data_IF_702097593459
#
_entry.id   IF_702097593459
#
_cell.length_a   1.000
_cell.length_b   1.000
_cell.length_c   1.000
_cell.angle_alpha   90.00
_cell.angle_beta   90.00
_cell.angle_gamma   90.00
#
_symmetry.space_group_name_H-M   'P 1'
#
loop_
_entity.id
_entity.type
_entity.pdbx_description
1 polymer ?
#
# COMPACT_ATOMS: atom_id res chain seq x y z
N UNK A 1 -2.06 -9.80 -8.24
CA UNK A 1 -2.20 -10.65 -7.27
C UNK A 1 -4.05 -10.41 -7.49
N UNK A 2 -4.62 -8.96 -7.39
CA UNK A 2 -6.41 -8.71 -7.40
C UNK A 2 -6.59 -9.54 -8.85
N UNK A 3 -6.05 -9.03 -9.59
CA UNK A 3 -6.37 -10.32 -11.50
C UNK A 3 -6.57 -11.78 -10.84
N UNK A 4 -5.47 -12.08 -10.37
CA UNK A 4 -4.95 -13.35 -10.41
C UNK A 4 -6.47 -14.12 -9.56
N UNK A 5 -6.42 -12.94 -8.09
CA UNK A 5 -7.80 -13.37 -6.93
C UNK A 5 -9.11 -13.91 -7.79
N UNK A 6 -9.66 -12.52 -8.48
CA UNK A 6 -10.71 -12.47 -9.19
C UNK A 6 -11.05 -13.58 -10.26
N UNK A 7 -10.05 -14.04 -11.20
CA UNK A 7 -10.01 -14.85 -12.03
C UNK A 7 -9.99 -15.98 -11.48
N UNK A 8 -9.64 -16.83 -10.16
CA UNK A 8 -9.52 -17.95 -9.21
C UNK A 8 -10.14 -17.90 -8.40
N UNK A 9 -10.74 -17.17 -7.70
CA UNK A 9 -12.35 -17.30 -6.74
C UNK A 9 -13.49 -17.26 -7.18
N UNK A 10 -13.88 -16.16 -8.46
CA UNK A 10 -15.07 -15.71 -9.20
C UNK A 10 -15.08 -16.12 -10.48
N UNK A 11 -14.00 -16.52 -10.89
CA UNK A 11 -13.99 -16.95 -12.55
C UNK A 11 -14.43 -15.93 -13.55
N UNK A 12 -13.97 -14.81 -13.10
CA UNK A 12 -14.23 -13.21 -13.65
C UNK A 12 -12.76 -12.38 -14.18
N UNK A 13 -12.90 -12.05 -15.68
CA UNK A 13 -11.45 -11.59 -16.26
C UNK A 13 -11.65 -9.76 -15.55
N UNK A 14 -10.66 -9.28 -15.12
CA UNK A 14 -10.62 -7.70 -14.53
C UNK A 14 -9.26 -7.60 -15.16
N UNK A 15 -9.00 -6.20 -15.86
CA UNK A 15 -8.22 -5.43 -16.37
C UNK A 15 -7.67 -4.72 -15.25
N UNK A 16 -6.50 -4.84 -15.63
CA UNK A 16 -5.30 -3.72 -14.52
C UNK A 16 -6.42 -2.64 -14.11
N UNK A 17 -7.04 -1.87 -14.68
CA UNK A 17 -7.23 -0.53 -14.42
C UNK A 17 -8.92 -0.55 -13.11
N UNK A 18 -9.04 -2.26 -13.72
CA UNK A 18 -10.69 -2.51 -12.75
C UNK A 18 -9.94 -2.99 -11.39
N UNK A 19 -8.64 -3.78 -11.47
CA UNK A 19 -7.88 -4.39 -10.54
C UNK A 19 -7.42 -2.86 -9.02
N UNK A 20 -6.98 -2.08 -10.15
CA UNK A 20 -6.68 -0.95 -9.56
C UNK A 20 -7.96 0.01 -8.69
N UNK A 21 -8.71 0.28 -9.52
CA UNK A 21 -9.81 0.54 -8.67
C UNK A 21 -10.73 -0.30 -7.59
N UNK A 22 -10.45 -1.52 -7.48
CA UNK A 22 -10.66 -2.57 -6.72
C UNK A 22 -9.88 -2.19 -5.15
N UNK A 23 -8.62 -2.11 -5.72
CA UNK A 23 -7.46 -1.65 -4.43
C UNK A 23 -7.87 -0.59 -3.84
N UNK A 24 -7.89 0.65 -4.85
CA UNK A 24 -8.61 1.82 -4.35
C UNK A 24 -10.10 1.83 -3.24
N UNK A 25 -10.97 1.18 -4.12
CA UNK A 25 -12.47 1.06 -3.24
C UNK A 25 -12.55 0.06 -1.96
N UNK A 26 -11.68 -0.93 -2.21
CA UNK A 26 -12.10 -1.74 -1.01
C UNK A 26 -10.46 -3.02 -0.45
N UNK A 27 -9.21 -1.50 -1.03
CA UNK A 27 -7.85 -2.36 -0.41
C UNK A 27 -7.45 -2.41 0.53
N UNK A 28 -7.67 -3.61 1.52
CA UNK A 28 -6.92 -3.08 3.07
C UNK A 28 -5.68 -3.92 3.41
N UNK A 29 -4.84 -3.29 3.80
CA UNK A 29 -3.68 -4.71 4.67
C UNK A 29 -3.82 -5.16 5.68
N UNK A 30 -5.15 -5.07 6.35
CA UNK A 30 -5.74 -5.78 7.60
C UNK A 30 -6.83 -6.23 7.24
N UNK A 31 -7.44 -7.15 7.93
CA UNK A 31 -9.04 -7.95 7.48
C UNK A 31 -9.68 -7.44 8.93
N UNK A 32 -9.14 -6.34 9.39
CA UNK A 32 -10.40 -6.22 10.47
C UNK A 32 -9.95 -4.59 10.59
N UNK A 33 -11.03 -3.79 9.98
CA UNK A 33 -11.26 -2.47 10.39
C UNK A 33 -11.93 -1.78 11.10
N UNK A 34 -11.45 -0.07 11.80
CA UNK A 34 -12.95 -0.19 12.70
C UNK A 34 -13.79 0.25 12.00
N UNK A 35 -14.92 0.51 12.42
CA UNK A 35 -16.51 0.34 11.48
C UNK A 35 -16.54 1.99 10.43
N UNK A 36 -16.16 2.79 11.13
CA UNK A 36 -15.84 4.34 10.65
C UNK A 36 -14.86 4.22 9.23
N UNK A 37 -13.71 3.46 9.24
CA UNK A 37 -13.22 3.25 8.41
C UNK A 37 -13.07 2.07 7.13
N UNK A 38 -13.62 0.93 7.51
CA UNK A 38 -14.33 0.12 6.81
C UNK A 38 -15.52 0.58 5.48
N UNK A 39 -14.56 0.25 4.01
CA UNK A 39 -15.12 0.79 3.28
C UNK A 39 -16.66 -0.35 2.97
N UNK A 40 -17.55 -0.32 2.31
CA UNK A 40 -18.78 -1.37 2.01
C UNK A 40 -17.82 -1.63 0.65
N UNK A 41 -18.70 -2.99 0.40
CA UNK A 41 -17.84 -3.89 -0.71
C UNK A 41 -18.39 -3.12 -1.63
N UNK A 42 -17.74 -2.93 -2.65
CA UNK A 42 -17.33 -3.19 -4.35
C UNK A 42 -17.92 -4.09 -5.23
N UNK A 43 -18.78 -3.44 -5.70
CA UNK A 43 -19.63 -4.33 -6.99
C UNK A 43 -18.25 -4.10 -8.44
N UNK A 44 -17.89 -5.15 -8.86
CA UNK A 44 -17.49 -5.84 -9.86
C UNK A 44 -17.94 -6.33 -11.23
N UNK A 45 -17.70 -5.74 -11.96
CA UNK A 45 -18.59 -6.13 -13.27
C UNK A 45 -17.16 -7.05 -14.31
N UNK A 46 -17.51 -8.02 -14.78
CA UNK A 46 -16.59 -8.34 -15.74
C UNK A 46 -17.04 -10.01 -16.43
N UNK A 47 -16.64 -10.06 -17.47
CA UNK A 47 -16.87 -10.86 -18.28
C UNK A 47 -16.40 -12.39 -17.44
N UNK A 48 -17.22 -13.14 -17.83
CA UNK A 48 -16.94 -14.95 -16.85
C UNK A 48 -16.09 -15.58 -17.79
N UNK A 49 -15.25 -16.29 -17.26
CA UNK A 49 -14.16 -16.58 -18.28
C UNK A 49 -14.56 -17.89 -19.26
N UNK A 50 -15.64 -18.64 -18.57
CA UNK A 50 -16.06 -19.95 -19.23
C UNK A 50 -17.71 -19.32 -20.43
N UNK A 51 -18.09 -18.52 -20.10
CA UNK A 51 -19.29 -18.39 -20.66
C UNK A 51 -19.38 -17.24 -21.53
N UNK A 52 -18.21 -16.31 -20.94
CA UNK A 52 -18.29 -14.98 -21.52
C UNK A 52 -19.53 -14.09 -21.07
N UNK A 53 -20.49 -14.39 -20.58
CA UNK A 53 -21.30 -13.70 -19.80
C UNK A 53 -20.89 -12.21 -19.01
N UNK A 54 -21.39 -11.49 -18.83
CA UNK A 54 -21.00 -10.26 -18.05
C UNK A 54 -21.88 -11.02 -16.45
N UNK A 55 -21.11 -11.08 -15.45
CA UNK A 55 -21.02 -10.84 -13.84
C UNK A 55 -20.49 -9.74 -13.13
N UNK A 56 -21.50 -9.67 -12.13
CA UNK A 56 -21.56 -8.72 -11.43
C UNK A 56 -21.24 -9.42 -9.88
N UNK A 57 -20.24 -9.01 -9.06
CA UNK A 57 -19.59 -9.67 -7.76
C UNK A 57 -19.46 -8.63 -6.91
N UNK A 58 -20.11 -8.65 -5.56
CA UNK A 58 -19.93 -7.63 -3.90
C UNK A 58 -18.58 -8.27 -3.94
N UNK A 59 -17.29 -7.24 -3.50
CA UNK A 59 -15.82 -7.57 -3.27
C UNK A 59 -16.01 -7.02 -1.93
N UNK A 60 -15.27 -7.55 -0.82
CA UNK A 60 -15.14 -6.85 0.55
C UNK A 60 -13.62 -6.78 0.58
N UNK A 61 -13.37 -5.75 1.24
CA UNK A 61 -12.66 -5.27 1.52
C UNK A 61 -11.47 -6.47 2.80
N UNK A 62 -11.98 -7.45 3.07
CA UNK A 62 -11.25 -8.46 3.81
C UNK A 62 -10.83 -9.64 2.79
N UNK A 63 -11.53 -10.13 1.91
CA UNK A 63 -11.28 -10.33 0.58
C UNK A 63 -10.27 -10.05 -0.25
N UNK A 64 -9.67 -8.61 0.10
CA UNK A 64 -8.66 -7.97 -0.78
C UNK A 64 -7.80 -7.83 0.18
N UNK A 65 -7.88 -7.80 1.18
CA UNK A 65 -6.89 -7.75 2.64
C UNK A 65 -6.04 -9.42 2.99
N UNK A 66 -6.78 -10.27 2.41
CA UNK A 66 -5.88 -12.23 1.95
C UNK A 66 -5.63 -11.67 0.96
N UNK A 67 -6.32 -11.39 0.16
CA UNK A 67 -5.37 -11.45 -0.93
C UNK A 67 -3.97 -10.75 -1.47
N UNK A 68 -4.20 -9.49 -0.91
CA UNK A 68 -2.79 -8.46 -0.50
C UNK A 68 -1.58 -9.29 0.41
N UNK A 69 -2.23 -10.19 1.13
CA UNK A 69 -1.06 -10.58 2.86
C UNK A 69 0.25 -10.97 1.82
N UNK A 70 0.33 -12.05 1.14
CA UNK A 70 1.59 -12.21 0.67
C UNK A 70 2.61 -11.21 -0.18
N UNK A 71 2.24 -10.18 -0.75
CA UNK A 71 2.60 -9.11 -1.00
C UNK A 71 3.03 -8.10 -0.23
N UNK A 72 2.27 -7.90 1.10
CA UNK A 72 2.33 -7.33 2.08
C UNK A 72 4.03 -7.99 3.00
N UNK A 73 3.78 -8.62 3.36
CA UNK A 73 4.38 -9.59 3.69
C UNK A 73 5.72 -9.64 3.12
N UNK A 74 5.79 -9.23 1.95
CA UNK A 74 7.19 -9.55 1.31
C UNK A 74 7.82 -8.25 1.59
N UNK A 75 7.02 -6.86 1.59
CA UNK A 75 7.58 -6.11 1.84
C UNK A 75 7.64 -5.33 3.54
N UNK A 76 7.07 -6.17 4.29
CA UNK A 76 7.59 -6.41 5.64
C UNK A 76 8.91 -7.18 5.89
N UNK A 77 9.74 -8.51 4.64
CA UNK A 77 11.20 -9.03 4.86
C UNK A 77 11.71 -8.09 4.13
N UNK A 78 11.42 -7.18 3.24
CA UNK A 78 12.13 -6.27 2.70
C UNK A 78 12.68 -5.05 3.44
N UNK A 79 11.78 -4.77 4.12
CA UNK A 79 12.38 -3.03 5.27
C UNK A 79 12.93 -4.38 6.45
N UNK A 80 12.39 -5.13 6.97
CA UNK A 80 13.23 -5.97 8.21
C UNK A 80 15.03 -6.08 7.41
N UNK A 81 15.06 -6.69 6.29
CA UNK A 81 16.47 -6.74 5.86
C UNK A 81 16.90 -5.33 5.56
N UNK A 82 16.60 -3.99 4.99
CA UNK A 82 17.02 -3.27 5.44
C UNK A 82 17.29 -2.79 6.35
N UNK A 83 16.84 -2.40 7.23
CA UNK A 83 17.00 -2.40 8.74
C UNK A 83 18.06 -2.92 9.22
N UNK A 84 18.22 -4.85 9.46
CA UNK A 84 19.27 -5.37 9.67
C UNK A 84 20.51 -5.10 9.27
N UNK A 85 20.45 -4.48 7.56
CA UNK A 85 21.86 -3.83 7.41
C UNK A 85 22.01 -2.45 7.91
N UNK A 86 21.40 -1.71 8.35
CA UNK A 86 21.47 -0.19 9.16
C UNK A 86 22.55 -0.15 9.63
N UNK A 87 23.53 0.69 9.98
CA UNK A 87 24.50 0.74 11.19
C UNK A 87 23.56 1.42 11.92
N UNK A 88 24.42 0.91 13.38
CA UNK A 88 23.99 0.70 14.71
C UNK A 88 22.94 2.45 15.38
N UNK A 89 23.77 3.16 15.04
CA UNK A 89 23.83 4.55 14.90
C UNK A 89 22.46 5.62 13.92
N UNK A 90 22.47 4.62 12.72
CA UNK A 90 21.23 5.42 11.86
C UNK A 90 20.08 5.06 12.71
N UNK A 91 19.92 3.45 13.04
CA UNK A 91 18.93 2.98 13.78
C UNK A 91 18.41 3.14 14.83
N UNK A 92 19.30 3.82 15.48
CA UNK A 92 18.55 4.37 16.55
C UNK A 92 17.58 5.87 16.20
N UNK A 93 18.26 6.50 15.48
CA UNK A 93 17.72 7.69 14.53
C UNK A 93 16.17 7.47 14.07
N UNK A 94 16.35 6.31 13.46
CA UNK A 94 15.06 5.43 12.98
C UNK A 94 14.27 5.19 13.58
N UNK A 95 14.04 4.51 14.67
CA UNK A 95 13.25 4.00 15.76
C UNK A 95 12.83 5.74 16.46
N UNK A 96 13.82 6.19 16.63
CA UNK A 96 13.01 8.00 17.00
C UNK A 96 12.36 8.41 16.38
N UNK A 97 12.00 8.89 15.10
CA UNK A 97 11.72 9.37 14.11
C UNK A 97 10.84 8.81 13.61
N UNK A 98 10.67 7.60 13.02
CA UNK A 98 9.75 6.66 12.57
C UNK A 98 10.36 6.53 11.41
N UNK A 99 9.36 6.14 10.27
CA UNK A 99 9.68 5.89 9.06
C UNK A 99 8.53 6.47 8.11
N UNK A 100 8.61 6.76 7.02
CA UNK A 100 7.74 8.06 6.37
C UNK A 100 7.59 7.07 5.10
N UNK A 101 6.31 6.84 4.65
CA UNK A 101 5.64 6.04 3.48
C UNK A 101 5.34 7.21 2.78
N UNK A 102 5.90 6.73 1.47
CA UNK A 102 5.09 7.56 0.13
C UNK A 102 4.58 6.89 -1.08
N UNK A 103 4.03 7.60 -1.46
CA UNK A 103 3.38 7.12 -3.12
C UNK A 103 2.11 6.58 -2.97
N UNK A 104 1.74 5.92 -3.62
CA UNK A 104 0.18 5.84 -4.06
C UNK A 104 -0.03 4.49 -3.57
N UNK A 105 0.71 3.84 -2.95
CA UNK A 105 0.90 2.13 -2.20
C UNK A 105 0.40 3.07 -1.08
N UNK A 106 1.20 3.74 0.12
CA UNK A 106 0.84 4.49 1.29
C UNK A 106 -0.43 5.03 1.58
N UNK A 107 -1.17 4.58 0.68
CA UNK A 107 -3.04 5.11 0.72
C UNK A 107 -3.84 3.89 0.96
N UNK A 108 -3.15 2.80 1.06
CA UNK A 108 -3.62 1.26 1.23
C UNK A 108 -4.46 1.21 2.76
N UNK A 109 -5.42 1.55 3.09
CA UNK A 109 -5.88 0.99 4.15
C UNK A 109 -5.08 0.33 5.00
N UNK A 110 -4.96 0.53 6.96
CA UNK A 110 -4.18 -0.26 7.73
C UNK A 110 -2.74 -0.33 7.41
N UNK A 111 -2.10 -0.09 6.36
CA UNK A 111 -0.85 -0.26 6.03
C UNK A 111 0.06 0.38 6.62
N UNK A 112 0.28 1.37 6.73
CA UNK A 112 1.30 1.86 8.18
C UNK A 112 1.03 0.90 9.31
N UNK A 113 -0.08 0.86 9.89
CA UNK A 113 -0.45 0.60 11.38
C UNK A 113 0.20 -1.19 11.39
N UNK A 114 -0.32 -2.01 10.07
CA UNK A 114 -0.12 -3.38 9.85
C UNK A 114 1.82 -3.33 10.08
N UNK A 115 2.58 -2.01 9.40
CA UNK A 115 3.94 -2.14 9.59
C UNK A 115 4.43 -1.49 10.95
N UNK A 116 3.84 -0.52 11.71
CA UNK A 116 3.91 -0.20 12.93
C UNK A 116 4.08 -1.26 13.67
N UNK A 117 2.63 -2.22 13.51
CA UNK A 117 2.52 -3.31 14.85
C UNK A 117 3.64 -4.39 14.44
N UNK A 118 3.86 -5.06 12.85
CA UNK A 118 4.81 -5.85 12.86
C UNK A 118 6.33 -5.41 13.05
N UNK A 119 6.89 -4.13 12.94
CA UNK A 119 8.33 -3.68 12.92
C UNK A 119 8.70 -2.79 14.09
N UNK A 120 7.81 -2.71 15.01
CA UNK A 120 7.80 -1.78 16.54
C UNK A 120 8.33 -0.45 16.23
N UNK A 121 8.45 -0.17 15.22
CA UNK A 121 8.76 1.45 14.39
C UNK A 121 7.32 2.25 14.05
N UNK A 122 7.04 3.18 14.49
CA UNK A 122 6.12 4.17 13.50
C UNK A 122 6.27 4.29 12.28
N UNK A 123 5.58 4.21 11.39
CA UNK A 123 5.28 4.37 10.19
C UNK A 123 4.39 5.65 10.08
N UNK A 124 4.82 6.50 9.13
CA UNK A 124 3.96 8.08 9.00
C UNK A 124 3.96 7.81 7.50
N UNK A 125 2.28 8.23 7.27
CA UNK A 125 1.75 8.99 5.88
C UNK A 125 1.91 10.30 6.14
N UNK A 126 2.38 11.10 4.96
CA UNK A 126 2.37 12.50 4.82
C UNK A 126 0.79 12.71 4.30
N UNK A 127 0.29 13.55 4.59
CA UNK A 127 -0.98 14.18 3.73
C UNK A 127 -1.31 14.12 2.43
N UNK A 128 0.01 14.36 1.63
CA UNK A 128 -0.17 14.07 0.30
C UNK A 128 0.83 13.36 -0.37
N UNK A 129 0.66 11.70 0.25
CA UNK A 129 1.52 10.87 -0.09
C UNK A 129 2.35 10.31 -1.54
N UNK A 130 1.47 10.70 -2.13
CA UNK A 130 1.78 10.77 -4.18
C UNK A 130 2.33 11.46 -4.82
N UNK A 131 3.02 12.78 -4.22
CA UNK A 131 3.27 14.04 -4.17
C UNK A 131 4.45 14.71 -3.12
N UNK A 132 4.76 13.72 -2.59
CA UNK A 132 5.70 13.96 -1.39
C UNK A 132 7.18 14.08 -2.21
N UNK A 133 7.54 13.53 -3.23
CA UNK A 133 8.64 13.14 -3.49
C UNK A 133 8.67 14.25 -4.15
N UNK A 134 8.13 14.61 -5.57
CA UNK A 134 8.23 16.08 -5.88
C UNK A 134 8.57 17.46 -5.81
N UNK A 135 7.63 17.00 -4.29
CA UNK A 135 7.23 18.91 -3.23
C UNK A 135 8.60 18.41 -2.61
N UNK A 136 9.22 17.12 -2.26
CA UNK A 136 10.51 17.38 -1.88
C UNK A 136 11.35 17.97 -2.86
N UNK A 137 11.69 17.26 -3.89
CA UNK A 137 12.73 17.67 -4.57
C UNK A 137 12.30 19.66 -5.24
N UNK A 138 11.10 19.48 -4.97
CA UNK A 138 10.90 21.22 -5.37
C UNK A 138 11.26 21.86 -4.52
N UNK A 139 11.38 21.81 -3.27
CA UNK A 139 11.56 22.33 -1.93
C UNK A 139 13.46 22.59 -2.12
N UNK A 140 14.03 21.57 -2.17
CA UNK A 140 15.63 21.20 -2.24
C UNK A 140 16.00 21.97 -3.46
N UNK A 141 15.58 22.36 -4.83
CA UNK A 141 15.76 23.18 -5.21
C UNK A 141 15.70 24.25 -5.47
N UNK A 142 14.41 25.04 -4.65
CA UNK A 142 14.34 26.03 -4.09
C UNK A 142 15.22 27.05 -3.33
N UNK A 143 15.75 25.62 -2.45
CA UNK A 143 17.04 25.80 -1.20
C UNK A 143 18.32 25.51 -1.50
N UNK A 144 19.00 25.03 -2.70
CA UNK A 144 19.82 24.52 -3.32
C UNK A 144 20.91 24.63 -2.37
N UNK A 145 21.08 25.96 -1.86
CA UNK A 145 22.51 26.39 -0.89
C UNK A 145 22.39 25.45 0.58
N UNK A 146 21.23 25.32 1.11
CA UNK A 146 20.96 24.27 2.01
C UNK A 146 21.01 23.22 1.88
N UNK A 147 21.06 22.58 0.66
CA UNK A 147 20.54 20.91 0.30
C UNK A 147 21.70 20.56 -0.76
N UNK A 148 22.80 21.36 -0.36
CA UNK A 148 24.27 20.92 -0.77
C UNK A 148 24.78 19.48 -1.43
N UNK A 149 24.48 18.91 0.20
CA UNK A 149 24.48 17.48 0.24
C UNK A 149 24.15 16.38 -0.19
N UNK A 150 22.87 17.48 -1.26
CA UNK A 150 21.68 16.14 -2.13
C UNK A 150 22.81 16.31 -3.36
N UNK A 151 23.64 16.81 -3.93
CA UNK A 151 24.37 16.97 -5.10
C UNK A 151 25.42 16.68 -5.54
N UNK A 152 25.77 15.81 -4.77
CA UNK A 152 27.27 14.49 -4.51
C UNK A 152 26.59 13.27 -5.19
#
# INVERSE_FOLDING_TARGET
DIQEYMRRMYNIKVGAPTAEQIKIKVGSALTELPEDEAPEEFEVIGPNNMTSLPLKIPVSYQEIAHCLDKSISKMEAAIMAALESTPAELYTDIVRNGIYLTGGGALLRGLSQRLSNKINITFHVPEDPQHAVARGTGLALKNIDNYSFLMR
#
